data_IF_443337256972
#
_entry.id   IF_443337256972
#
_cell.length_a   1.000
_cell.length_b   1.000
_cell.length_c   1.000
_cell.angle_alpha   90.00
_cell.angle_beta   90.00
_cell.angle_gamma   90.00
#
_symmetry.space_group_name_H-M   'P 1'
#
loop_
_entity.id
_entity.type
_entity.pdbx_description
1 polymer ?
#
# COMPACT_ATOMS: atom_id res chain seq x y z
N UNK A 1 19.69 0.02 17.00
CA UNK A 1 20.79 -0.97 16.58
C UNK A 1 20.58 -1.75 15.36
N UNK A 2 21.46 -2.20 14.49
CA UNK A 2 21.67 -2.38 12.81
C UNK A 2 20.53 -3.59 12.74
N UNK A 3 19.98 -4.95 13.78
CA UNK A 3 19.18 -6.01 14.23
C UNK A 3 17.88 -5.03 13.83
N UNK A 4 17.49 -4.34 14.70
CA UNK A 4 16.24 -3.76 15.07
C UNK A 4 15.50 -3.04 13.68
N UNK A 5 16.70 -2.29 12.65
CA UNK A 5 16.45 -2.20 12.06
C UNK A 5 16.13 -2.36 10.26
N UNK A 6 16.94 -3.92 10.14
CA UNK A 6 16.43 -5.15 9.47
C UNK A 6 15.39 -5.58 9.86
N UNK A 7 14.74 -6.00 11.34
CA UNK A 7 13.38 -6.46 11.29
C UNK A 7 12.74 -5.52 11.24
N UNK A 8 12.60 -4.09 11.30
CA UNK A 8 11.62 -3.18 10.99
C UNK A 8 11.90 -3.59 9.30
N UNK A 9 12.45 -3.13 8.50
CA UNK A 9 12.24 -3.33 7.12
C UNK A 9 11.84 -4.63 6.54
N UNK A 10 11.98 -5.64 6.96
CA UNK A 10 11.71 -7.04 7.01
C UNK A 10 10.37 -7.32 7.19
N UNK A 11 9.71 -6.19 8.16
CA UNK A 11 8.30 -6.72 8.42
C UNK A 11 7.44 -5.42 7.71
N UNK A 12 8.20 -4.61 7.67
CA UNK A 12 7.54 -3.09 6.43
C UNK A 12 7.51 -4.26 4.70
N UNK A 13 8.33 -4.79 4.53
CA UNK A 13 8.05 -5.68 3.03
C UNK A 13 6.96 -6.61 3.26
N UNK A 14 7.09 -7.42 4.70
CA UNK A 14 5.97 -8.67 4.75
C UNK A 14 4.70 -8.14 4.75
N UNK A 15 4.39 -7.08 5.28
CA UNK A 15 3.26 -6.37 5.50
C UNK A 15 2.25 -5.76 3.80
N UNK A 16 3.33 -5.03 2.97
CA UNK A 16 3.07 -5.01 1.71
C UNK A 16 2.71 -6.20 0.86
N UNK A 17 3.60 -6.95 1.38
CA UNK A 17 2.89 -8.19 0.46
C UNK A 17 1.98 -8.94 0.99
N UNK A 18 1.55 -9.25 2.22
CA UNK A 18 0.37 -9.94 2.59
C UNK A 18 -0.63 -8.93 2.88
N UNK A 19 -0.92 -8.12 3.12
CA UNK A 19 -2.20 -6.58 3.01
C UNK A 19 -1.76 -6.26 1.88
N UNK A 20 -1.21 -5.97 0.63
CA UNK A 20 -1.32 -5.44 -0.40
C UNK A 20 -2.62 -5.57 -0.90
N UNK A 21 -3.54 -6.72 -0.82
CA UNK A 21 -4.98 -6.43 -1.09
C UNK A 21 -5.75 -6.38 -0.65
N UNK A 22 -5.48 -5.94 0.41
CA UNK A 22 -6.52 -5.14 1.81
C UNK A 22 -6.95 -3.31 0.97
N UNK A 23 -7.82 -3.16 0.62
CA UNK A 23 -7.97 -2.32 -0.17
C UNK A 23 -7.51 -1.01 0.98
N UNK A 24 -7.75 -1.31 1.83
CA UNK A 24 -7.77 -0.29 3.21
C UNK A 24 -5.89 -0.43 3.22
N UNK A 25 -4.85 -1.01 3.43
CA UNK A 25 -3.24 -0.94 3.13
C UNK A 25 -2.96 -0.49 1.69
N UNK A 26 -3.94 -0.57 1.09
CA UNK A 26 -3.64 -0.22 -0.26
C UNK A 26 -3.27 1.29 -0.40
N UNK A 27 -4.74 1.67 0.07
CA UNK A 27 -5.15 3.71 -0.19
C UNK A 27 -4.54 3.99 1.21
N UNK A 28 -4.24 3.46 2.06
CA UNK A 28 -3.48 4.53 3.12
C UNK A 28 -2.26 4.70 3.22
N UNK A 29 -1.33 2.95 2.83
CA UNK A 29 0.24 3.04 2.94
C UNK A 29 0.50 3.02 1.58
N UNK A 30 0.07 2.17 0.90
CA UNK A 30 0.65 2.37 -0.77
C UNK A 30 0.73 3.72 -2.12
N UNK A 31 -0.80 3.93 -1.92
CA UNK A 31 -0.71 5.14 -2.65
C UNK A 31 -0.18 6.51 -2.27
N UNK A 32 -0.02 6.55 -0.52
CA UNK A 32 0.42 7.54 -0.09
C UNK A 32 2.72 7.88 -0.60
N UNK A 33 2.86 6.57 -1.01
CA UNK A 33 4.22 6.46 -1.23
C UNK A 33 4.71 7.40 -2.69
N UNK A 34 5.30 8.84 -2.35
CA UNK A 34 5.24 9.54 -3.64
C UNK A 34 6.15 8.71 -4.97
N UNK A 35 6.36 8.16 -5.03
CA UNK A 35 7.26 7.41 -5.76
C UNK A 35 6.72 6.41 -7.02
N UNK A 36 6.23 6.07 -5.60
CA UNK A 36 5.08 4.60 -6.30
C UNK A 36 3.31 4.00 -6.35
N UNK A 37 3.01 5.70 -5.84
CA UNK A 37 1.67 5.40 -5.40
C UNK A 37 0.87 5.25 -6.43
N UNK A 38 0.80 5.85 -7.41
CA UNK A 38 0.02 6.02 -8.71
C UNK A 38 0.03 4.35 -9.38
N UNK A 39 0.73 3.87 -9.07
CA UNK A 39 0.61 2.41 -9.70
C UNK A 39 -0.68 1.51 -8.93
N UNK A 40 -0.72 2.10 -7.43
CA UNK A 40 -1.83 1.17 -7.20
C UNK A 40 -3.25 1.98 -6.91
N UNK A 41 -3.21 3.09 -7.64
CA UNK A 41 -4.09 4.21 -7.79
C UNK A 41 -5.73 3.34 -9.27
N UNK A 42 -6.62 2.94 -7.91
CA UNK A 42 -7.93 2.41 -9.11
C UNK A 42 -8.90 3.40 -9.39
N UNK A 43 -8.40 4.41 -10.04
CA UNK A 43 -9.71 5.37 -10.65
C UNK A 43 -11.13 4.86 -10.90
N UNK A 44 -11.98 4.63 -10.16
CA UNK A 44 -13.49 4.24 -10.57
C UNK A 44 -14.07 5.78 -10.90
N UNK A 45 -14.44 5.43 -12.45
CA UNK A 45 -15.00 6.48 -13.17
C UNK A 45 -16.05 6.93 -12.18
N UNK A 46 -16.51 8.09 -12.08
CA UNK A 46 -18.13 8.09 -11.41
C UNK A 46 -18.96 7.79 -12.15
N UNK A 47 -19.18 7.41 -13.38
CA UNK A 47 -20.37 7.01 -13.80
C UNK A 47 -20.48 5.18 -13.36
N UNK A 48 -19.63 4.44 -13.07
CA UNK A 48 -18.94 3.37 -12.49
C UNK A 48 -19.75 3.29 -10.64
N UNK A 49 -19.82 4.18 -10.59
CA UNK A 49 -20.40 4.02 -9.03
C UNK A 49 -21.66 4.10 -8.14
N UNK A 50 -22.30 3.16 -9.00
CA UNK A 50 -24.00 2.66 -8.79
C UNK A 50 -24.20 2.43 -7.72
N UNK A 51 -24.85 4.06 -7.31
CA UNK A 51 -25.99 3.90 -6.01
C UNK A 51 -27.06 4.75 -6.46
#
# INVERSE_FOLDING_TARGET
>A
GTIAAAFGASAGIFAVFFFGEVPRVRKDILMNIPVIGGYWERSIPPEDNVS
#
